data_IF_917546653384
#
_entry.id   IF_917546653384
#
_cell.length_a   1.000
_cell.length_b   1.000
_cell.length_c   1.000
_cell.angle_alpha   90.00
_cell.angle_beta   90.00
_cell.angle_gamma   90.00
#
_symmetry.space_group_name_H-M   'P 1'
#
loop_
_entity.id
_entity.type
_entity.pdbx_description
1 polymer ?
#
# COMPACT_ATOMS: atom_id res chain seq x y z
N UNK A 1 -2.50 15.59 5.04
CA UNK A 1 -2.92 14.38 4.48
C UNK A 1 -4.11 14.34 2.99
N UNK A 2 -3.81 13.75 2.14
CA UNK A 2 -4.22 13.34 0.85
C UNK A 2 -5.12 12.23 0.47
N UNK A 3 -5.98 12.34 0.19
CA UNK A 3 -6.83 11.16 -0.18
C UNK A 3 -7.02 10.78 -1.62
N UNK A 4 -6.47 9.74 -1.65
CA UNK A 4 -5.93 8.53 -2.10
C UNK A 4 -7.05 7.36 -2.98
N UNK A 5 -6.94 7.05 -4.04
CA UNK A 5 -7.51 5.59 -4.71
C UNK A 5 -5.94 4.70 -4.95
N UNK A 6 -5.84 3.56 -4.15
CA UNK A 6 -4.77 2.81 -4.03
C UNK A 6 -4.96 1.43 -4.60
N UNK A 7 -3.62 0.82 -5.14
CA UNK A 7 -4.34 -0.49 -5.36
C UNK A 7 -2.68 -1.48 -4.85
N UNK A 8 -2.79 -2.62 -4.28
CA UNK A 8 -1.12 -3.17 -3.66
C UNK A 8 -1.57 -4.61 -4.15
N UNK A 9 -0.57 -4.58 -4.22
CA UNK A 9 -0.25 -6.60 -4.43
C UNK A 9 1.40 -7.04 -3.69
N UNK A 10 1.17 -8.18 -3.26
CA UNK A 10 2.22 -8.77 -2.84
C UNK A 10 2.88 -9.58 -4.11
N UNK A 11 4.45 -8.72 -4.28
CA UNK A 11 5.32 -9.36 -5.07
C UNK A 11 5.76 -10.69 -5.33
N UNK A 12 5.69 -11.41 -4.11
CA UNK A 12 6.18 -12.70 -4.12
C UNK A 12 5.13 -13.87 -3.72
N UNK A 13 5.13 -15.10 -4.09
CA UNK A 13 4.36 -16.20 -3.56
C UNK A 13 3.32 -16.07 -4.69
N UNK A 14 2.61 -17.13 -5.63
CA UNK A 14 1.81 -16.99 -6.39
C UNK A 14 0.44 -16.97 -5.86
N UNK A 15 0.04 -15.11 -5.30
CA UNK A 15 -1.26 -15.04 -4.69
C UNK A 15 -1.45 -14.00 -6.03
N UNK A 16 -2.96 -14.48 -6.07
CA UNK A 16 -3.35 -13.13 -6.73
C UNK A 16 -4.05 -12.13 -5.87
N UNK A 17 -3.74 -12.24 -4.45
CA UNK A 17 -4.45 -11.34 -3.66
C UNK A 17 -3.53 -9.78 -4.08
N UNK A 18 -4.70 -9.47 -4.12
CA UNK A 18 -4.70 -7.44 -4.24
C UNK A 18 -5.85 -7.05 -3.71
N UNK A 19 -5.28 -5.71 -3.00
CA UNK A 19 -6.15 -4.92 -2.17
C UNK A 19 -6.04 -3.78 -2.98
N UNK A 20 -7.74 -3.19 -3.03
CA UNK A 20 -7.78 -1.95 -4.00
C UNK A 20 -8.76 -1.41 -2.88
N UNK A 21 -8.53 0.08 -3.19
CA UNK A 21 -10.00 0.81 -1.80
C UNK A 21 -9.05 2.72 -2.10
N UNK A 22 -9.92 3.00 -1.41
CA UNK A 22 -9.79 4.61 -0.45
C UNK A 22 -9.02 4.49 0.62
N UNK A 23 -7.99 5.43 0.13
CA UNK A 23 -7.02 5.63 1.86
C UNK A 23 -6.52 7.24 1.85
N UNK A 24 -5.76 6.93 2.62
CA UNK A 24 -4.86 9.07 2.79
C UNK A 24 -3.66 8.35 2.91
N UNK A 25 -2.80 9.44 2.34
CA UNK A 25 -1.53 9.57 2.10
C UNK A 25 -1.23 10.86 3.27
N UNK A 26 -0.12 10.51 4.29
CA UNK A 26 -0.13 11.77 4.97
C UNK A 26 1.31 12.58 4.81
N UNK A 27 1.71 13.32 5.33
CA UNK A 27 2.29 14.27 4.48
C UNK A 27 4.53 13.74 4.75
N UNK A 28 4.84 12.58 5.52
CA UNK A 28 5.21 12.15 5.45
C UNK A 28 5.72 10.72 4.92
N UNK A 29 4.60 10.57 4.08
CA UNK A 29 4.98 9.50 2.45
C UNK A 29 3.99 8.40 2.76
N UNK A 30 3.87 8.28 4.75
CA UNK A 30 2.83 6.47 5.46
C UNK A 30 1.45 6.64 4.19
N UNK A 31 0.95 6.17 3.45
CA UNK A 31 -0.20 5.14 3.12
C UNK A 31 -1.09 4.61 4.28
N UNK A 32 -2.61 5.16 4.34
CA UNK A 32 -3.51 4.46 4.78
C UNK A 32 -4.19 3.40 4.33
N UNK A 33 -4.50 2.70 4.23
CA UNK A 33 -5.30 1.48 3.81
C UNK A 33 -6.59 1.71 4.77
N UNK A 34 -7.96 2.16 4.31
CA UNK A 34 -9.10 1.44 4.63
C UNK A 34 -9.54 0.52 4.07
N UNK A 35 -9.73 -1.01 5.11
CA UNK A 35 -10.00 -2.23 4.99
C UNK A 35 -10.64 -2.79 5.62
N UNK A 36 -11.87 -4.02 5.09
CA UNK A 36 -12.72 -4.67 5.74
C UNK A 36 -12.29 -5.87 5.62
N UNK A 37 -12.07 -6.77 6.35
CA UNK A 37 -11.40 -8.13 6.70
C UNK A 37 -13.14 -8.98 6.18
N UNK A 38 -12.86 -10.42 6.05
CA UNK A 38 -13.30 -11.65 5.45
C UNK A 38 -14.78 -11.22 6.51
N UNK A 39 -14.43 -11.09 7.85
CA UNK A 39 -15.88 -11.11 8.80
C UNK A 39 -16.65 -9.64 8.94
N UNK A 40 -15.76 -9.03 7.76
CA UNK A 40 -16.79 -7.59 7.79
C UNK A 40 -16.04 -6.75 8.91
N UNK A 41 -15.18 -6.59 9.87
CA UNK A 41 -14.31 -5.76 10.96
C UNK A 41 -13.53 -4.65 9.60
N UNK A 42 -14.14 -3.49 10.41
CA UNK A 42 -13.07 -2.60 9.72
C UNK A 42 -11.75 -2.56 10.13
N UNK A 43 -10.69 -2.24 9.41
CA UNK A 43 -9.33 -1.94 9.73
C UNK A 43 -8.82 -1.29 8.74
N UNK A 44 -7.41 -0.43 9.77
CA UNK A 44 -6.72 0.51 8.64
C UNK A 44 -5.28 -0.65 8.68
N UNK A 45 -4.67 -0.39 7.58
CA UNK A 45 -3.48 -0.93 7.27
C UNK A 45 -2.87 0.19 6.87
N UNK A 46 -1.43 0.27 7.41
CA UNK A 46 -0.27 1.20 7.05
C UNK A 46 0.93 0.72 6.27
N UNK A 47 1.01 1.63 5.68
CA UNK A 47 2.89 1.11 4.18
C UNK A 47 3.26 2.58 4.79
N UNK A 48 4.57 2.08 5.39
CA UNK A 48 5.36 3.49 5.49
C UNK A 48 6.50 3.63 3.92
N UNK A 49 7.15 4.42 4.12
CA UNK A 49 7.50 4.92 2.76
C UNK A 49 7.17 4.58 1.71
N UNK A 50 5.97 4.87 1.52
CA UNK A 50 5.06 4.74 0.16
C UNK A 50 5.45 6.58 -0.67
N UNK A 51 5.49 7.45 0.41
CA UNK A 51 6.10 8.67 -0.38
C UNK A 51 7.78 8.55 -1.10
N UNK A 52 8.14 8.02 -0.33
CA UNK A 52 9.80 7.79 -0.95
C UNK A 52 9.83 6.79 -2.37
N UNK A 53 9.50 5.78 -2.15
CA UNK A 53 9.22 4.60 -3.18
C UNK A 53 8.49 4.74 -4.30
N UNK A 54 7.11 4.93 -4.38
CA UNK A 54 6.30 5.41 -5.35
C UNK A 54 6.76 6.74 -5.80
N UNK A 55 7.47 6.40 -7.27
CA UNK A 55 7.17 7.64 -8.46
C UNK A 55 6.09 8.18 -9.02
N UNK A 56 6.18 9.70 -9.95
CA UNK A 56 5.28 9.47 -10.59
C UNK A 56 5.40 8.96 -12.42
N UNK A 57 4.12 8.64 -12.11
CA UNK A 57 3.51 7.58 -13.78
C UNK A 57 4.00 8.36 -14.95
N UNK A 58 4.89 8.53 -15.72
CA UNK A 58 5.11 9.38 -17.03
C UNK A 58 3.43 9.40 -17.85
N UNK A 59 2.94 10.45 -17.72
CA UNK A 59 1.55 10.48 -18.67
C UNK A 59 0.58 10.48 -18.30
N UNK A 60 0.87 10.12 -17.04
CA UNK A 60 -0.44 9.90 -16.20
C UNK A 60 -0.54 10.89 -15.33
N UNK A 61 -1.66 11.63 -14.72
CA UNK A 61 -1.86 12.61 -13.72
C UNK A 61 -1.93 12.55 -12.38
N UNK A 62 -1.12 13.11 -11.25
CA UNK A 62 -1.94 12.09 -10.16
C UNK A 62 -1.57 10.85 -9.62
N UNK A 63 -0.97 10.17 -10.59
CA UNK A 63 -0.45 8.23 -11.02
C UNK A 63 0.69 8.18 -10.05
N UNK A 64 0.94 7.40 -9.20
CA UNK A 64 2.58 6.77 -8.67
C UNK A 64 1.93 5.73 -8.42
N UNK A 65 3.54 5.15 -8.50
CA UNK A 65 3.74 3.56 -8.27
C UNK A 65 5.02 3.23 -8.00
N UNK A 66 4.58 2.15 -7.17
CA UNK A 66 6.34 1.82 -7.05
C UNK A 66 6.61 0.48 -6.12
N UNK A 67 7.54 0.01 -5.76
CA UNK A 67 7.42 -1.00 -4.50
C UNK A 67 8.17 -0.81 -2.92
N UNK A 68 7.44 -1.28 -1.96
CA UNK A 68 7.92 -0.98 -0.53
C UNK A 68 7.88 -2.14 -0.13
N UNK A 69 8.89 -3.00 1.13
CA UNK A 69 9.44 -3.96 1.38
C UNK A 69 8.58 -3.62 3.11
N UNK A 70 7.87 -4.35 3.63
CA UNK A 70 7.45 -4.53 4.93
C UNK A 70 7.78 -5.48 5.63
N UNK A 71 8.27 -5.67 7.02
CA UNK A 71 8.70 -6.51 8.07
C UNK A 71 7.45 -6.86 8.45
N UNK A 72 7.54 -8.01 8.91
CA UNK A 72 6.50 -8.38 9.68
C UNK A 72 7.57 -9.74 11.05
N UNK A 73 7.08 -9.21 12.50
CA UNK A 73 7.40 -10.36 13.52
C UNK A 73 6.49 -10.99 13.20
N UNK A 74 6.94 -12.82 13.23
CA UNK A 74 6.02 -14.05 12.94
C UNK A 74 6.67 -15.30 13.95
N UNK A 75 6.46 -15.55 14.89
CA UNK A 75 6.70 -16.24 15.68
C UNK A 75 8.56 -15.82 15.96
N UNK A 76 8.78 -14.66 16.49
CA UNK A 76 10.14 -14.28 16.52
C UNK A 76 11.07 -14.69 15.60
N UNK A 77 10.47 -14.14 13.98
CA UNK A 77 11.15 -14.41 12.58
C UNK A 77 10.81 -13.18 12.16
N UNK A 78 11.95 -12.88 11.83
CA UNK A 78 11.55 -11.40 10.59
C UNK A 78 11.30 -11.51 9.50
N UNK A 79 9.68 -11.80 8.88
CA UNK A 79 9.36 -12.26 7.49
C UNK A 79 9.47 -10.94 6.97
N UNK A 80 10.36 -10.49 5.86
CA UNK A 80 9.95 -9.83 4.77
C UNK A 80 9.13 -10.27 3.56
N UNK A 81 8.22 -9.08 3.34
CA UNK A 81 7.33 -8.87 2.23
C UNK A 81 7.36 -7.52 1.30
N UNK A 82 7.61 -8.11 -0.04
CA UNK A 82 7.55 -6.55 -0.86
C UNK A 82 6.21 -6.51 -1.67
N UNK A 83 5.52 -5.06 -1.29
CA UNK A 83 4.59 -4.65 -2.56
C UNK A 83 4.86 -3.95 -3.17
N UNK A 84 4.29 -4.24 -4.50
CA UNK A 84 4.15 -2.94 -5.51
C UNK A 84 2.81 -2.35 -5.36
N UNK A 85 3.04 -1.52 -5.32
CA UNK A 85 2.35 -0.20 -4.64
C UNK A 85 1.32 0.77 -6.24
N UNK A 86 0.28 1.01 -6.19
CA UNK A 86 0.17 1.86 -7.07
C UNK A 86 -1.33 2.86 -6.11
N UNK A 87 -1.33 4.38 -6.43
CA UNK A 87 -2.13 5.40 -6.35
C UNK A 87 -2.47 6.24 -7.03
N UNK A 88 -3.79 6.81 -6.84
CA UNK A 88 -4.19 8.10 -7.47
C UNK A 88 -4.88 9.15 -6.46
N UNK A 89 -4.24 10.41 -6.53
CA UNK A 89 -4.60 11.22 -5.38
C UNK A 89 -5.72 12.03 -5.84
N UNK A 90 -7.25 12.09 -5.30
CA UNK A 90 -8.06 12.51 -5.25
C UNK A 90 -8.13 13.98 -5.53
#
# INVERSE_FOLDING_TARGET
>A
MKKVVYSIRKVRGNSDYKISGLGFLNDEGRLFCKCTSQDGKRYTRAFDDVGKHCHKILGKENEYSGYVTMYYDYDGRDIEVEYSIWYKAV
#
